data_IF_735371998985
#
_entry.id   IF_735371998985
#
_cell.length_a   1.000
_cell.length_b   1.000
_cell.length_c   1.000
_cell.angle_alpha   90.00
_cell.angle_beta   90.00
_cell.angle_gamma   90.00
#
_symmetry.space_group_name_H-M   'P 1'
#
loop_
_entity.id
_entity.type
_entity.pdbx_description
1 polymer ?
#
# COMPACT_ATOMS: atom_id res chain seq x y z
N UNK A 1 1.58 9.98 -11.79
CA UNK A 1 0.53 10.21 -10.85
C UNK A 1 0.46 11.40 -10.62
N UNK A 2 -0.91 12.31 -10.79
CA UNK A 2 -1.54 13.43 -10.43
C UNK A 2 -2.09 13.39 -8.65
N UNK A 3 -1.28 14.04 -7.87
CA UNK A 3 -1.29 14.36 -6.55
C UNK A 3 -2.29 15.69 -6.04
N UNK A 4 -3.52 16.30 -6.25
CA UNK A 4 -3.52 17.24 -5.73
C UNK A 4 -2.92 18.38 -6.28
N UNK A 5 -3.05 18.33 -7.40
CA UNK A 5 -2.17 18.70 -8.63
C UNK A 5 -0.90 18.93 -9.05
N UNK A 6 -0.14 18.10 -8.37
CA UNK A 6 1.34 17.53 -8.16
C UNK A 6 1.39 16.22 -9.29
N UNK A 7 2.79 16.57 -9.90
CA UNK A 7 3.26 15.32 -10.53
C UNK A 7 4.07 14.42 -9.59
N UNK A 8 3.80 13.10 -9.44
CA UNK A 8 4.81 12.08 -9.14
C UNK A 8 5.09 11.01 -9.80
N UNK A 9 6.75 10.52 -9.25
CA UNK A 9 6.43 9.24 -10.36
C UNK A 9 7.14 8.54 -9.25
N UNK A 10 7.49 7.37 -9.48
CA UNK A 10 8.18 5.84 -8.78
C UNK A 10 9.28 5.36 -10.00
N UNK A 11 10.52 5.70 -10.31
CA UNK A 11 11.20 5.42 -11.48
C UNK A 11 11.03 3.58 -11.10
N UNK A 12 10.46 2.93 -12.11
CA UNK A 12 10.27 1.69 -12.80
C UNK A 12 11.46 1.00 -12.82
N UNK A 13 12.17 1.18 -13.43
CA UNK A 13 13.48 0.61 -13.83
C UNK A 13 14.46 -0.08 -12.43
N UNK A 14 14.53 1.01 -11.48
CA UNK A 14 15.15 1.05 -10.10
C UNK A 14 14.16 -0.13 -9.60
N UNK A 15 12.80 0.03 -9.22
CA UNK A 15 12.40 -1.02 -8.86
C UNK A 15 12.70 -2.40 -9.34
N UNK A 16 12.36 -2.58 -10.59
CA UNK A 16 12.55 -4.23 -11.00
C UNK A 16 13.63 -4.12 -10.95
N UNK A 17 14.97 -3.75 -10.83
CA UNK A 17 16.35 -3.90 -10.68
C UNK A 17 16.24 -4.47 -8.88
N UNK A 18 15.86 -3.14 -8.14
CA UNK A 18 15.97 -4.00 -6.33
C UNK A 18 15.26 -5.58 -6.30
N UNK A 19 14.24 -5.80 -6.77
CA UNK A 19 13.21 -6.70 -6.62
C UNK A 19 14.28 -8.08 -7.56
N UNK A 20 14.89 -7.98 -8.51
CA UNK A 20 16.13 -9.09 -8.94
C UNK A 20 16.91 -9.13 -8.46
N UNK A 21 17.02 -7.73 -8.05
CA UNK A 21 18.47 -7.92 -6.71
C UNK A 21 17.89 -8.90 -5.46
N UNK A 22 16.74 -9.02 -5.04
CA UNK A 22 16.20 -9.86 -3.92
C UNK A 22 15.75 -9.00 -2.79
N UNK A 23 15.76 -7.68 -3.52
CA UNK A 23 15.48 -6.70 -2.33
C UNK A 23 13.83 -6.53 -2.40
N UNK A 24 13.03 -6.72 -1.43
CA UNK A 24 12.25 -6.16 -0.50
C UNK A 24 11.89 -4.73 -0.98
N UNK A 25 10.82 -3.96 -1.80
CA UNK A 25 10.63 -2.59 -2.15
C UNK A 25 8.93 -2.33 -1.65
N UNK A 26 8.85 -1.27 -1.04
CA UNK A 26 7.95 -0.53 -0.29
C UNK A 26 7.83 0.73 -0.55
N UNK A 27 6.14 1.08 -1.40
CA UNK A 27 6.04 1.77 -2.58
C UNK A 27 4.99 3.01 -1.47
N UNK A 28 5.55 4.07 -1.30
CA UNK A 28 4.62 4.77 0.12
C UNK A 28 3.34 5.84 -1.49
N UNK A 29 2.95 5.35 -1.55
CA UNK A 29 1.98 6.41 -2.79
C UNK A 29 0.63 6.30 -2.45
N UNK A 30 0.06 7.28 -3.66
CA UNK A 30 -1.26 7.58 -3.43
C UNK A 30 -2.16 6.04 -4.36
N UNK A 31 -3.43 6.09 -4.22
CA UNK A 31 -4.07 5.09 -4.52
C UNK A 31 -4.33 5.52 -6.34
N UNK A 32 -4.15 6.71 -7.19
CA UNK A 32 -3.88 6.47 -8.69
C UNK A 32 -2.52 5.87 -8.59
N UNK A 33 -1.59 6.06 -7.82
CA UNK A 33 -0.39 5.54 -8.05
C UNK A 33 -0.18 3.76 -8.08
N UNK A 34 -1.21 3.66 -7.05
CA UNK A 34 -1.17 2.04 -6.33
C UNK A 34 -1.55 1.55 -7.53
N UNK A 35 -2.88 2.03 -8.21
CA UNK A 35 -3.40 1.24 -9.66
C UNK A 35 -2.47 1.26 -10.81
N UNK A 36 -1.82 1.90 -10.82
CA UNK A 36 -0.88 2.29 -11.88
C UNK A 36 0.34 0.80 -11.82
N UNK A 37 0.34 1.11 -10.90
CA UNK A 37 1.63 -0.35 -10.11
C UNK A 37 0.83 -1.35 -10.41
N UNK A 38 -0.92 -1.72 -10.13
CA UNK A 38 -1.42 -2.95 -10.20
C UNK A 38 -1.64 -3.36 -11.45
N UNK A 39 -1.80 -2.57 -12.89
CA UNK A 39 -1.70 -3.38 -14.13
C UNK A 39 -0.33 -3.50 -14.33
N UNK A 40 0.62 -2.45 -14.05
CA UNK A 40 2.03 -3.40 -14.35
C UNK A 40 2.42 -4.37 -13.28
N UNK A 41 2.04 -4.45 -12.03
CA UNK A 41 2.98 -5.44 -11.27
C UNK A 41 1.58 -6.00 -10.36
N UNK A 42 0.65 -6.90 -10.93
CA UNK A 42 -0.54 -7.41 -10.34
C UNK A 42 -0.10 -8.68 -8.79
N UNK A 43 1.25 -8.94 -8.91
CA UNK A 43 1.95 -9.82 -7.86
C UNK A 43 2.48 -8.61 -7.06
N UNK A 44 2.18 -7.38 -6.89
CA UNK A 44 2.56 -6.82 -5.67
C UNK A 44 1.05 -7.05 -4.16
N UNK A 45 1.74 -6.53 -2.81
CA UNK A 45 0.75 -6.59 -2.58
C UNK A 45 0.84 -5.23 -1.97
N UNK A 46 -1.08 -4.94 -1.91
CA UNK A 46 -1.65 -3.62 -2.11
C UNK A 46 -2.24 -3.22 -0.48
N UNK A 47 -1.78 -2.52 0.24
CA UNK A 47 -2.29 -2.20 1.78
C UNK A 47 -2.55 -0.67 1.70
N UNK A 48 -3.84 -0.97 2.04
CA UNK A 48 -4.88 0.77 2.22
C UNK A 48 -4.88 1.32 3.68
N UNK A 49 -4.40 2.46 3.69
CA UNK A 49 -3.96 2.93 5.04
C UNK A 49 -5.69 3.49 5.35
N UNK A 50 -5.89 3.02 6.80
CA UNK A 50 -7.30 4.25 6.67
C UNK A 50 -7.21 4.87 7.68
N UNK A 51 -7.90 5.92 7.92
CA UNK A 51 -8.28 6.80 9.14
C UNK A 51 -9.18 5.99 9.69
N UNK A 52 -8.95 6.38 11.00
CA UNK A 52 -10.33 5.85 12.13
C UNK A 52 -11.67 5.73 11.84
N UNK A 53 -11.93 7.28 11.30
CA UNK A 53 -12.91 7.37 11.37
C UNK A 53 -13.18 8.63 10.37
N UNK A 54 -13.75 9.26 9.49
CA UNK A 54 -13.84 10.55 8.97
C UNK A 54 -13.91 11.91 10.01
N UNK A 55 -14.21 11.94 11.28
CA UNK A 55 -14.24 12.88 12.33
C UNK A 55 -12.56 12.76 12.39
N UNK A 56 -11.96 11.98 13.14
CA UNK A 56 -10.62 12.00 13.52
C UNK A 56 -9.74 12.27 12.04
N UNK A 57 -10.28 12.00 11.15
CA UNK A 57 -9.40 12.80 9.75
C UNK A 57 -9.33 14.18 9.62
N UNK A 58 -10.70 14.41 9.91
CA UNK A 58 -10.94 16.25 10.11
C UNK A 58 -10.33 17.10 11.11
N UNK A 59 -10.07 16.45 12.45
CA UNK A 59 -9.31 16.83 13.53
C UNK A 59 -7.54 16.48 13.14
N UNK A 60 -7.01 15.70 12.66
CA UNK A 60 -5.64 15.15 12.11
C UNK A 60 -5.40 16.74 11.27
N UNK A 61 -6.59 17.07 10.09
CA UNK A 61 -6.21 17.66 8.95
C UNK A 61 -6.41 19.67 9.70
N UNK A 62 -6.76 19.47 10.85
CA UNK A 62 -7.32 20.94 11.39
C UNK A 62 -6.14 20.84 12.33
N UNK A 63 -5.33 20.32 13.00
CA UNK A 63 -4.46 20.41 13.85
C UNK A 63 -2.96 20.47 12.86
N UNK A 64 -2.88 20.45 11.68
CA UNK A 64 -1.65 20.52 10.67
C UNK A 64 -1.36 22.06 10.06
N UNK A 65 -2.65 22.74 10.52
CA UNK A 65 -2.72 24.29 10.18
C UNK A 65 -3.75 24.74 9.38
N UNK A 66 -3.32 25.70 9.07
CA UNK A 66 -4.35 27.15 7.96
C UNK A 66 -5.31 25.95 6.84
N UNK A 67 -6.60 25.36 7.28
CA UNK A 67 -7.44 24.58 6.52
C UNK A 67 -8.52 25.74 6.26
N UNK A 68 -9.11 26.07 5.41
CA UNK A 68 -10.59 26.52 4.85
C UNK A 68 -11.63 25.51 4.81
N UNK A 69 -12.73 26.01 5.47
CA UNK A 69 -14.25 25.26 4.94
C UNK A 69 -13.88 24.74 3.49
N UNK A 70 -13.29 25.24 2.85
CA UNK A 70 -13.39 24.90 1.04
C UNK A 70 -12.78 23.93 1.15
N UNK A 71 -11.16 24.15 1.72
CA UNK A 71 -9.86 22.89 0.97
C UNK A 71 -10.05 21.55 1.87
N UNK A 72 -10.49 22.26 3.06
CA UNK A 72 -11.24 20.74 4.06
C UNK A 72 -12.11 19.64 3.15
N UNK A 73 -13.29 20.72 2.98
CA UNK A 73 -14.53 19.86 2.11
C UNK A 73 -13.70 19.05 0.68
N UNK A 74 -12.68 19.48 -0.04
CA UNK A 74 -12.13 19.18 -0.93
C UNK A 74 -11.62 17.90 -0.54
N UNK A 75 -10.65 17.85 0.58
CA UNK A 75 -9.81 17.05 0.78
C UNK A 75 -10.87 15.53 1.52
N UNK A 76 -11.79 16.08 1.56
CA UNK A 76 -12.70 14.81 2.57
C UNK A 76 -13.27 14.00 1.37
N UNK A 77 -13.65 15.03 0.25
CA UNK A 77 -13.73 14.42 -0.98
C UNK A 77 -13.29 13.67 -1.79
N UNK A 78 -11.99 13.79 -2.12
CA UNK A 78 -10.36 13.02 -2.11
C UNK A 78 -10.58 12.05 -1.44
N UNK A 79 -10.57 12.11 -0.53
CA UNK A 79 -10.74 10.71 0.71
C UNK A 79 -11.65 9.90 0.60
N UNK A 80 -13.13 10.26 0.06
CA UNK A 80 -14.12 9.51 0.38
C UNK A 80 -14.11 8.34 -1.38
N UNK A 81 -13.52 9.62 -2.36
CA UNK A 81 -13.31 8.62 -3.36
C UNK A 81 -12.08 7.57 -3.50
N UNK A 82 -11.29 8.09 -2.83
CA UNK A 82 -10.24 6.69 -2.53
C UNK A 82 -10.56 5.95 -1.94
N UNK A 83 -11.17 5.92 -0.83
CA UNK A 83 -12.06 4.61 -0.38
C UNK A 83 -12.96 3.98 -0.79
N UNK A 84 -13.32 4.63 -1.88
CA UNK A 84 -14.11 3.86 -2.66
C UNK A 84 -13.96 3.20 -3.33
N UNK A 85 -12.45 3.24 -3.52
CA UNK A 85 -11.82 2.21 -4.37
C UNK A 85 -10.83 0.78 -3.37
N UNK A 86 -11.28 0.76 -2.22
CA UNK A 86 -10.29 -0.24 -1.47
C UNK A 86 -10.65 -1.49 -1.69
N UNK A 87 -11.86 -1.83 -2.53
CA UNK A 87 -11.68 -3.08 -3.20
C UNK A 87 -10.65 -3.75 -4.30
N UNK A 88 -10.01 -2.82 -4.72
CA UNK A 88 -8.53 -3.33 -5.02
C UNK A 88 -8.05 -3.43 -4.61
N UNK A 89 -7.19 -3.00 -3.80
CA UNK A 89 -6.62 -3.30 -2.42
C UNK A 89 -6.77 -4.84 -1.45
N UNK A 90 -5.73 -5.12 -1.38
CA UNK A 90 -5.46 -6.54 -0.46
C UNK A 90 -5.20 -6.94 0.97
N UNK A 91 -5.33 -5.86 1.98
CA UNK A 91 -5.09 -5.37 2.94
C UNK A 91 -5.89 -3.91 3.52
N UNK A 92 -6.39 -3.90 4.17
CA UNK A 92 -6.27 -2.30 5.04
C UNK A 92 -5.89 -2.75 6.69
N UNK A 93 -5.40 -1.17 6.58
CA UNK A 93 -4.69 -1.27 8.10
C UNK A 93 -5.01 0.21 8.18
N UNK A 94 -6.19 0.30 9.97
CA UNK A 94 -6.44 1.38 10.36
C UNK A 94 -5.35 2.39 11.12
N UNK A 95 -4.64 3.75 11.40
CA UNK A 95 -4.16 4.03 11.22
C UNK A 95 -4.60 5.06 12.82
N UNK A 96 -5.07 4.50 13.63
CA UNK A 96 -5.42 4.84 15.04
C UNK A 96 -4.36 4.86 15.93
N UNK A 97 -3.64 3.96 16.05
CA UNK A 97 -2.47 4.00 17.23
C UNK A 97 -1.26 3.53 15.90
N UNK A 98 0.12 4.62 15.64
CA UNK A 98 0.44 4.32 14.98
C UNK A 98 1.83 3.05 15.23
N UNK A 99 2.15 2.69 16.73
CA UNK A 99 2.72 1.67 16.87
C UNK A 99 1.57 0.41 16.29
N UNK A 100 0.60 0.41 16.44
CA UNK A 100 -0.28 -1.07 16.42
C UNK A 100 -0.46 -0.92 14.32
N UNK A 101 -0.32 0.30 14.20
CA UNK A 101 -0.42 0.35 12.91
C UNK A 101 1.14 -0.03 12.15
N UNK A 102 1.59 0.32 12.45
CA UNK A 102 3.31 -0.28 11.95
C UNK A 102 3.58 -2.27 12.07
N UNK A 103 3.12 -2.25 13.18
CA UNK A 103 3.53 -3.69 13.84
C UNK A 103 2.10 -4.88 12.62
N UNK A 104 0.85 -4.09 12.38
CA UNK A 104 0.27 -4.61 11.25
C UNK A 104 0.87 -4.96 9.99
N UNK A 105 0.98 -3.55 9.81
CA UNK A 105 1.61 -3.99 8.10
C UNK A 105 3.15 -5.02 8.28
N UNK A 106 4.11 -4.52 9.58
CA UNK A 106 5.23 -5.47 9.32
C UNK A 106 4.06 -7.06 9.44
N UNK A 107 3.38 -7.31 10.14
CA UNK A 107 2.57 -8.92 9.66
C UNK A 107 2.63 -9.18 8.58
N UNK A 108 1.49 -8.12 7.91
CA UNK A 108 1.06 -8.70 6.65
C UNK A 108 2.97 -9.28 5.86
N UNK A 109 3.75 -8.11 5.42
CA UNK A 109 4.77 -8.32 5.11
C UNK A 109 5.41 -9.54 5.53
N UNK A 110 5.88 -9.76 6.54
CA UNK A 110 5.73 -11.32 7.21
C UNK A 110 5.37 -12.28 6.13
N UNK A 111 4.01 -11.98 6.61
CA UNK A 111 2.88 -13.29 6.28
C UNK A 111 3.25 -13.71 4.40
N UNK A 112 3.39 -12.45 3.57
CA UNK A 112 3.64 -12.53 2.90
C UNK A 112 4.90 -13.26 2.32
N UNK A 113 5.77 -12.61 2.95
CA UNK A 113 7.33 -13.27 2.49
C UNK A 113 7.23 -14.50 3.09
N UNK A 114 5.92 -15.19 3.69
CA UNK A 114 5.55 -16.83 3.93
C UNK A 114 4.79 -17.52 2.91
N UNK A 115 4.19 -16.77 1.93
CA UNK A 115 3.00 -17.05 1.21
C UNK A 115 3.77 -17.99 0.02
N UNK A 116 2.74 -18.80 0.03
CA UNK A 116 3.21 -20.28 -1.20
C UNK A 116 2.81 -19.69 -2.23
N UNK A 117 3.41 -20.18 -3.43
CA UNK A 117 2.69 -19.97 -4.74
C UNK A 117 2.97 -21.19 -5.81
N UNK A 118 2.63 -21.45 -6.71
CA UNK A 118 2.66 -22.45 -7.59
C UNK A 118 4.02 -22.78 -7.99
N UNK A 119 4.60 -21.98 -8.39
CA UNK A 119 6.30 -22.38 -8.65
C UNK A 119 7.40 -22.91 -7.47
N UNK A 120 6.79 -21.99 -5.89
CA UNK A 120 7.50 -22.22 -4.79
C UNK A 120 7.30 -23.96 -4.50
N UNK A 121 6.22 -24.08 -4.48
CA UNK A 121 5.58 -25.55 -4.61
C UNK A 121 6.35 -26.64 -5.01
N UNK A 122 6.47 -26.52 -6.30
CA UNK A 122 6.90 -27.13 -6.98
C UNK A 122 8.96 -27.41 -6.73
N UNK A 123 9.39 -26.16 -6.71
CA UNK A 123 10.48 -25.96 -6.58
C UNK A 123 11.23 -26.88 -4.68
N UNK A 124 10.01 -26.39 -4.01
CA UNK A 124 10.62 -26.92 -2.35
C UNK A 124 9.72 -28.76 -2.45
N UNK A 125 9.28 -29.01 -3.37
CA UNK A 125 8.68 -30.47 -3.59
C UNK A 125 9.89 -31.70 -4.24
N UNK A 126 10.52 -30.88 -5.42
CA UNK A 126 11.71 -31.79 -5.74
C UNK A 126 12.78 -31.21 -5.02
N UNK A 127 12.93 -30.14 -3.80
CA UNK A 127 13.68 -30.11 -3.03
C UNK A 127 14.24 -31.39 -2.21
N UNK A 128 13.42 -31.35 -1.69
CA UNK A 128 12.87 -32.41 -0.48
C UNK A 128 12.87 -33.73 -1.04
N UNK A 129 12.43 -33.86 -2.21
CA UNK A 129 12.73 -35.39 -3.60
C UNK A 129 14.02 -35.67 -3.15
N UNK A 130 15.29 -34.81 -3.89
CA UNK A 130 16.40 -34.54 -4.30
C UNK A 130 16.80 -35.07 -2.99
N UNK A 131 16.64 -34.95 -1.72
CA UNK A 131 17.52 -35.00 -0.26
C UNK A 131 17.13 -36.83 0.08
N UNK A 132 16.52 -36.95 -0.42
CA UNK A 132 15.83 -38.45 0.24
C UNK A 132 16.74 -39.13 -0.88
#
# INVERSE_FOLDING_TARGET
ANVYGNFYGTPKKDVIQWLDDGIDVILEIDVQGALQVKKSYPEGVFIFILPPSIEELKNRIKARGSETEETMARRLGTVLQEISLIDQYDYRVINEDLEVAINRVRAIITAEQCKLNDSEVDRIVRRYKEEL
#
